data_IF_039054323820
#
_entry.id   IF_039054323820
#
_cell.length_a   1.000
_cell.length_b   1.000
_cell.length_c   1.000
_cell.angle_alpha   90.00
_cell.angle_beta   90.00
_cell.angle_gamma   90.00
#
_symmetry.space_group_name_H-M   'P 1'
#
loop_
_entity.id
_entity.type
_entity.pdbx_description
1 polymer ?
#
# COMPACT_ATOMS: atom_id res chain seq x y z
N UNK A 1 0.11 57.99 13.76
CA UNK A 1 -0.70 56.50 14.07
C UNK A 1 -1.15 55.70 12.99
N UNK A 2 -0.13 54.62 13.49
CA UNK A 2 -0.62 53.25 11.90
C UNK A 2 -1.27 52.77 12.46
N UNK A 3 -3.04 52.34 12.31
CA UNK A 3 -3.84 51.86 12.76
C UNK A 3 -3.43 50.19 12.15
N UNK A 4 -3.43 49.44 12.60
CA UNK A 4 -3.63 47.88 12.41
C UNK A 4 -4.78 47.63 11.34
N UNK A 5 -4.63 46.74 10.47
CA UNK A 5 -5.82 46.03 10.08
C UNK A 5 -6.58 45.44 10.36
N UNK A 6 -8.08 45.49 10.27
CA UNK A 6 -8.94 44.36 11.28
C UNK A 6 -8.32 42.91 10.98
N UNK A 7 -8.12 41.93 12.18
CA UNK A 7 -7.54 40.58 12.08
C UNK A 7 -8.91 39.92 11.47
N UNK A 8 -8.68 39.71 10.11
CA UNK A 8 -10.23 38.46 9.71
C UNK A 8 -9.77 37.54 10.89
N UNK A 9 -11.28 37.51 11.21
CA UNK A 9 -11.46 36.07 11.67
C UNK A 9 -11.86 34.78 10.73
N UNK A 10 -10.42 34.17 10.84
CA UNK A 10 -10.36 32.67 9.64
C UNK A 10 -10.66 32.07 10.34
N UNK A 11 -12.16 31.53 10.70
CA UNK A 11 -12.52 29.99 10.79
C UNK A 11 -11.94 29.29 9.83
N UNK A 12 -10.91 28.59 10.64
CA UNK A 12 -10.33 27.45 10.23
C UNK A 12 -10.85 26.28 9.57
N UNK A 13 -11.08 26.21 8.38
CA UNK A 13 -11.50 25.41 7.36
C UNK A 13 -11.66 24.07 8.17
N UNK A 14 -12.26 22.91 7.61
CA UNK A 14 -13.05 22.11 8.98
C UNK A 14 -11.62 21.22 8.25
N UNK A 15 -10.51 20.63 9.44
CA UNK A 15 -9.46 20.29 8.95
C UNK A 15 -10.11 18.54 8.86
N UNK A 16 -9.02 17.89 7.36
CA UNK A 16 -9.53 16.53 7.43
C UNK A 16 -8.54 15.69 8.11
N UNK A 17 -9.34 14.71 8.22
CA UNK A 17 -8.46 13.58 9.05
C UNK A 17 -8.64 12.65 8.12
N UNK A 18 -7.40 12.00 8.37
CA UNK A 18 -6.47 11.40 7.67
C UNK A 18 -5.98 10.25 8.88
N UNK A 19 -5.38 8.21 7.94
CA UNK A 19 -5.24 7.70 9.14
C UNK A 19 -4.24 6.95 7.90
N UNK A 20 -3.17 6.65 8.61
CA UNK A 20 -2.23 4.96 8.90
C UNK A 20 -2.87 3.86 9.22
N UNK A 21 -2.87 2.86 8.59
CA UNK A 21 -3.26 1.98 8.95
C UNK A 21 -2.49 0.76 9.51
N UNK A 22 -1.71 0.43 10.50
CA UNK A 22 -1.08 -0.50 11.36
C UNK A 22 -1.80 -2.20 11.35
N UNK A 23 -1.55 -3.24 10.52
CA UNK A 23 -2.08 -3.99 10.42
C UNK A 23 -1.38 -5.30 9.40
N UNK A 24 -1.12 -6.35 9.67
CA UNK A 24 -0.75 -7.40 8.93
C UNK A 24 -2.01 -8.25 8.56
N UNK A 25 -1.92 -8.87 6.98
CA UNK A 25 -2.81 -9.70 6.55
C UNK A 25 -3.00 -10.90 6.96
N UNK A 26 -4.16 -11.89 6.72
CA UNK A 26 -4.64 -13.23 7.56
C UNK A 26 -3.64 -14.05 6.30
N UNK A 27 -2.31 -14.52 6.22
CA UNK A 27 -1.55 -15.43 5.73
C UNK A 27 -2.53 -16.32 4.95
N UNK A 28 -2.51 -16.16 3.92
CA UNK A 28 -2.71 -17.75 3.13
C UNK A 28 -4.18 -17.61 3.00
N UNK A 29 -5.24 -16.50 3.71
CA UNK A 29 -6.73 -16.44 3.67
C UNK A 29 -6.98 -15.15 3.26
N UNK A 30 -7.38 -14.46 1.74
CA UNK A 30 -7.60 -13.44 1.41
C UNK A 30 -9.01 -13.17 1.56
N UNK A 31 -9.37 -13.77 2.01
CA UNK A 31 -10.80 -14.05 2.06
C UNK A 31 -11.65 -12.79 3.77
N UNK A 32 -10.58 -13.82 4.82
CA UNK A 32 -10.47 -13.59 6.08
C UNK A 32 -9.53 -11.82 6.32
N UNK A 33 -8.45 -11.72 5.15
CA UNK A 33 -8.00 -10.15 5.25
C UNK A 33 -9.02 -9.37 4.59
N UNK A 34 -9.82 -9.57 3.39
CA UNK A 34 -10.66 -8.56 3.58
C UNK A 34 -11.84 -8.80 4.37
N UNK A 35 -12.46 -9.22 5.23
CA UNK A 35 -13.17 -9.24 6.53
C UNK A 35 -12.69 -8.70 7.68
N UNK A 36 -11.29 -8.24 7.35
CA UNK A 36 -10.21 -7.62 8.29
C UNK A 36 -10.56 -6.26 7.86
N UNK A 37 -10.08 -6.07 6.47
CA UNK A 37 -10.26 -4.51 5.86
C UNK A 37 -11.25 -4.18 6.37
N UNK A 38 -12.64 -4.97 6.33
CA UNK A 38 -14.03 -4.17 6.39
C UNK A 38 -13.93 -3.70 8.04
N UNK A 39 -14.15 -4.45 8.74
CA UNK A 39 -13.47 -3.97 10.18
C UNK A 39 -13.07 -2.75 10.27
N UNK A 40 -11.61 -2.80 9.44
CA UNK A 40 -11.01 -1.35 9.78
C UNK A 40 -11.29 -0.06 8.97
N UNK A 41 -11.53 -0.53 8.01
CA UNK A 41 -12.68 0.86 7.05
C UNK A 41 -13.60 0.90 8.00
N UNK A 42 -14.77 0.14 8.59
CA UNK A 42 -15.89 0.54 9.65
C UNK A 42 -15.49 1.56 10.97
N UNK A 43 -13.68 1.30 11.57
CA UNK A 43 -12.98 1.73 12.92
C UNK A 43 -12.76 3.15 11.66
N UNK A 44 -12.42 3.25 10.77
CA UNK A 44 -12.09 4.46 10.27
C UNK A 44 -13.49 5.58 10.07
N UNK A 45 -13.95 4.97 9.32
CA UNK A 45 -15.24 5.92 9.23
C UNK A 45 -15.84 6.23 10.33
N UNK A 46 -16.06 5.42 12.13
CA UNK A 46 -16.69 5.48 13.01
C UNK A 46 -15.34 6.75 13.70
N UNK A 47 -14.58 6.80 13.56
CA UNK A 47 -13.62 8.56 14.08
C UNK A 47 -13.55 9.42 13.13
N UNK A 48 -14.12 9.34 11.84
CA UNK A 48 -14.42 10.68 10.97
C UNK A 48 -13.23 10.54 10.06
N UNK A 49 -12.14 9.83 9.67
CA UNK A 49 -11.37 9.41 8.75
C UNK A 49 -11.93 9.68 7.47
N UNK A 50 -11.20 10.03 6.45
CA UNK A 50 -11.70 10.44 4.81
C UNK A 50 -10.94 10.13 3.41
N UNK A 51 -9.34 9.41 4.16
CA UNK A 51 -8.45 8.86 3.49
C UNK A 51 -7.80 7.78 4.46
N UNK A 52 -7.48 6.57 4.07
CA UNK A 52 -6.78 5.72 4.86
C UNK A 52 -5.73 4.70 4.31
N UNK A 53 -4.64 5.03 4.35
CA UNK A 53 -3.28 4.26 3.76
C UNK A 53 -2.88 2.94 4.74
N UNK A 54 -3.13 1.75 3.69
CA UNK A 54 -2.90 0.12 4.48
C UNK A 54 -1.28 0.04 3.95
N UNK A 55 -0.53 -0.93 4.46
CA UNK A 55 0.42 -1.30 3.88
C UNK A 55 0.48 -1.91 2.83
N UNK A 56 1.90 -2.33 2.68
CA UNK A 56 2.52 -2.64 1.73
C UNK A 56 1.90 -4.57 1.49
N UNK A 57 1.46 -4.90 0.56
CA UNK A 57 1.09 -6.08 -0.06
C UNK A 57 0.32 -6.46 1.15
N UNK A 58 -0.89 -5.70 1.61
CA UNK A 58 -1.98 -6.12 2.67
C UNK A 58 -2.80 -7.14 1.98
N UNK A 59 -3.24 -7.12 1.02
CA UNK A 59 -4.05 -8.07 0.43
C UNK A 59 -2.89 -9.10 -0.51
N UNK A 60 -3.31 -10.07 -0.23
CA UNK A 60 -2.45 -11.47 -0.73
C UNK A 60 -1.48 -11.59 -0.12
N UNK A 61 -0.99 -10.75 1.09
CA UNK A 61 0.39 -11.13 1.94
C UNK A 61 1.66 -10.64 1.47
N UNK A 62 2.37 -10.08 2.93
CA UNK A 62 4.00 -9.96 2.08
C UNK A 62 4.99 -11.52 2.98
N UNK A 63 5.24 -11.98 2.26
CA UNK A 63 6.01 -13.15 2.65
C UNK A 63 7.42 -12.95 3.61
N UNK A 64 7.88 -12.38 4.49
CA UNK A 64 8.77 -11.93 5.33
C UNK A 64 9.22 -13.04 5.39
N UNK A 65 10.36 -14.10 5.64
CA UNK A 65 11.41 -14.70 5.78
C UNK A 65 11.29 -15.78 4.82
N UNK A 66 10.41 -15.71 4.41
CA UNK A 66 10.13 -16.72 3.08
C UNK A 66 11.08 -17.32 1.99
N UNK A 67 11.87 -18.11 1.36
CA UNK A 67 12.94 -18.46 0.59
C UNK A 67 12.46 -18.98 -0.46
N UNK A 68 10.93 -19.10 -0.90
CA UNK A 68 10.65 -20.05 -1.66
C UNK A 68 11.27 -21.17 -2.75
N UNK A 69 12.59 -21.76 -1.59
CA UNK A 69 13.20 -23.04 -2.08
C UNK A 69 13.93 -22.90 -3.21
N UNK A 70 14.67 -21.62 -3.41
CA UNK A 70 15.10 -21.09 -4.93
C UNK A 70 16.71 -20.05 -4.45
N UNK A 71 17.63 -21.14 -5.18
CA UNK A 71 18.83 -20.31 -4.71
C UNK A 71 19.64 -20.07 -6.45
N UNK A 72 20.67 -20.05 -6.71
CA UNK A 72 20.98 -20.16 -7.87
C UNK A 72 21.78 -21.71 -8.18
N UNK A 73 20.89 -21.98 -9.30
CA UNK A 73 21.34 -23.17 -10.05
C UNK A 73 19.81 -24.32 -9.22
N UNK A 74 19.07 -24.24 -7.85
CA UNK A 74 18.69 -24.67 -6.89
C UNK A 74 16.90 -24.18 -6.99
N UNK A 75 15.91 -25.50 -7.73
CA UNK A 75 14.43 -24.84 -7.40
C UNK A 75 13.84 -26.07 -6.52
N UNK A 76 13.64 -26.45 -5.63
CA UNK A 76 12.64 -27.23 -4.71
C UNK A 76 11.34 -27.66 -5.15
N UNK A 77 11.28 -28.61 -4.76
CA UNK A 77 9.36 -29.50 -5.25
C UNK A 77 8.84 -28.34 -4.12
N UNK A 78 9.33 -28.61 -2.68
CA UNK A 78 8.36 -27.60 -1.83
C UNK A 78 8.68 -26.19 -2.42
N UNK A 79 9.60 -25.59 -2.48
CA UNK A 79 9.24 -24.03 -3.23
C UNK A 79 8.24 -23.84 -4.27
N UNK A 80 8.10 -24.67 -5.05
CA UNK A 80 7.31 -24.46 -6.11
C UNK A 80 6.02 -24.57 -5.10
N UNK A 81 5.54 -25.31 -4.88
CA UNK A 81 4.53 -25.22 -3.90
C UNK A 81 3.90 -24.21 -2.93
N UNK A 82 4.95 -24.20 -2.10
CA UNK A 82 4.99 -22.56 -1.41
C UNK A 82 4.81 -21.15 -2.59
N UNK A 83 5.24 -21.71 -3.49
CA UNK A 83 5.00 -20.27 -4.43
C UNK A 83 3.59 -20.22 -5.04
N UNK A 84 2.89 -21.77 -5.08
CA UNK A 84 1.86 -22.02 -5.80
C UNK A 84 1.09 -21.19 -4.82
N UNK A 85 0.75 -21.71 -3.51
CA UNK A 85 -0.14 -21.52 -2.13
C UNK A 85 0.26 -19.89 -1.77
N UNK A 86 1.13 -18.89 -2.03
CA UNK A 86 1.35 -17.69 -2.15
C UNK A 86 0.50 -17.26 -3.43
N UNK A 87 0.57 -17.73 -4.85
CA UNK A 87 0.04 -16.89 -5.64
C UNK A 87 -1.18 -17.23 -5.73
N UNK A 88 -1.63 -18.62 -4.92
CA UNK A 88 -3.60 -18.46 -5.20
C UNK A 88 -3.92 -17.34 -3.97
N UNK A 89 -3.29 -17.04 -3.45
CA UNK A 89 -3.77 -15.71 -2.39
C UNK A 89 -3.61 -14.30 -3.13
N UNK A 90 -3.46 -14.41 -4.56
CA UNK A 90 -3.12 -13.05 -5.21
C UNK A 90 -4.34 -12.91 -5.95
N UNK A 91 -4.59 -11.77 -6.24
CA UNK A 91 -5.73 -11.23 -6.79
C UNK A 91 -5.74 -10.67 -8.25
N UNK A 92 -7.21 -10.64 -8.87
CA UNK A 92 -6.42 -10.00 -9.91
C UNK A 92 -7.52 -8.41 -10.14
N UNK A 93 -7.03 -7.25 -11.19
CA UNK A 93 -7.28 -6.09 -10.72
C UNK A 93 -7.61 -5.89 -12.94
N UNK A 94 -8.72 -5.60 -12.30
CA UNK A 94 -10.29 -5.57 -11.88
C UNK A 94 -10.40 -7.10 -11.88
N UNK A 95 -10.65 -6.99 -10.60
CA UNK A 95 -11.60 -8.18 -10.38
C UNK A 95 -12.91 -8.22 -8.86
N UNK A 96 -13.02 -9.72 -8.80
CA UNK A 96 -14.16 -9.65 -7.62
C UNK A 96 -13.76 -8.82 -6.38
N UNK A 97 -12.29 -8.96 -6.06
CA UNK A 97 -11.53 -8.74 -4.69
C UNK A 97 -11.77 -6.84 -4.82
N UNK A 98 -11.45 -6.46 -5.93
CA UNK A 98 -11.12 -5.03 -6.34
C UNK A 98 -12.85 -4.53 -6.32
N UNK A 99 -13.88 -4.68 -6.56
CA UNK A 99 -15.16 -4.56 -6.50
C UNK A 99 -14.96 -4.42 -4.99
N UNK A 100 -14.81 -5.97 -4.12
CA UNK A 100 -15.88 -5.51 -2.70
C UNK A 100 -14.64 -4.50 -1.97
N UNK A 101 -13.79 -4.55 -2.24
CA UNK A 101 -12.78 -3.23 -2.11
C UNK A 101 -13.71 -1.63 -1.96
N UNK A 102 -13.36 -1.80 -3.41
CA UNK A 102 -14.69 -0.39 -3.76
C UNK A 102 -15.99 -0.58 -2.86
N UNK A 103 -16.72 -1.77 -2.72
CA UNK A 103 -17.92 -1.60 -2.04
C UNK A 103 -17.66 -1.09 -0.45
N UNK A 104 -16.64 -1.47 0.00
CA UNK A 104 -16.11 -0.93 1.45
C UNK A 104 -15.78 0.32 1.46
N UNK A 105 -14.79 1.01 0.65
CA UNK A 105 -14.44 2.41 0.31
C UNK A 105 -15.85 2.78 0.38
N UNK A 106 -17.00 2.85 -0.22
CA UNK A 106 -17.80 3.61 -0.62
C UNK A 106 -19.23 3.55 0.61
N UNK A 107 -18.90 2.51 1.24
CA UNK A 107 -19.79 2.07 2.65
C UNK A 107 -19.26 2.85 3.80
N UNK A 108 -18.15 2.94 4.00
CA UNK A 108 -17.27 3.89 4.87
C UNK A 108 -16.70 5.31 4.60
N UNK A 109 -17.61 5.78 3.24
CA UNK A 109 -16.68 6.66 2.61
C UNK A 109 -15.42 7.49 2.76
N UNK A 110 -14.68 6.36 2.18
CA UNK A 110 -13.31 6.25 2.34
C UNK A 110 -12.99 6.33 1.30
N UNK A 111 -11.65 7.04 1.16
CA UNK A 111 -10.01 7.42 -0.15
C UNK A 111 -9.62 6.10 0.32
N UNK A 112 -9.26 5.16 -0.22
CA UNK A 112 -8.64 4.09 -0.27
C UNK A 112 -7.17 4.04 -1.07
N UNK A 113 -6.15 3.86 0.13
CA UNK A 113 -4.75 3.30 -0.81
C UNK A 113 -4.54 1.79 -0.34
N UNK A 114 -4.16 0.91 -1.01
CA UNK A 114 -4.14 -0.27 -0.31
C UNK A 114 -2.84 -1.47 -1.28
N UNK A 115 -2.00 -1.64 -0.45
CA UNK A 115 -1.31 -2.89 -0.92
C UNK A 115 -1.40 -4.00 -1.08
N UNK A 116 -1.61 -4.60 -2.44
CA UNK A 116 -1.99 -6.20 -2.98
C UNK A 116 -0.71 -6.62 -3.26
N UNK A 117 -1.38 -7.68 -3.52
CA UNK A 117 -0.33 -9.04 -4.57
C UNK A 117 -1.71 -9.32 -5.75
N UNK A 118 -1.02 -7.91 -6.72
CA UNK A 118 -1.84 -8.97 -8.15
C UNK A 118 -1.20 -9.75 -9.06
N UNK A 119 -2.07 -10.60 -9.17
CA UNK A 119 -1.88 -11.54 -10.01
C UNK A 119 -2.43 -10.90 -11.67
N UNK A 120 -1.79 -10.78 -12.69
CA UNK A 120 -1.85 -10.63 -14.38
C UNK A 120 -1.12 -12.07 -15.31
N UNK A 121 -1.44 -13.25 -15.92
CA UNK A 121 -1.06 -14.10 -16.30
C UNK A 121 -0.82 -15.20 -14.68
N UNK A 122 0.64 -15.54 -15.36
CA UNK A 122 1.23 -16.18 -14.23
C UNK A 122 2.76 -15.27 -13.67
N UNK A 123 2.08 -14.01 -13.77
CA UNK A 123 3.04 -13.23 -13.31
C UNK A 123 2.66 -12.41 -12.06
N UNK A 124 3.04 -12.73 -10.71
CA UNK A 124 2.41 -11.52 -9.37
C UNK A 124 3.29 -10.38 -9.66
N UNK A 125 2.76 -9.07 -8.94
CA UNK A 125 3.14 -8.20 -8.98
C UNK A 125 2.82 -6.97 -7.55
N UNK A 126 3.89 -6.78 -6.96
CA UNK A 126 3.65 -6.06 -5.51
C UNK A 126 2.71 -5.04 -6.32
N UNK A 127 1.80 -4.14 -5.55
CA UNK A 127 0.66 -2.87 -6.66
C UNK A 127 0.08 -1.61 -5.16
N UNK A 128 -0.41 -1.40 -5.37
CA UNK A 128 -1.19 0.11 -4.83
C UNK A 128 -2.43 -0.17 -5.51
N UNK A 129 -3.10 0.29 -5.01
CA UNK A 129 -4.21 0.59 -5.57
C UNK A 129 -4.92 1.74 -4.66
N UNK A 130 -5.48 2.61 -5.45
CA UNK A 130 -6.09 3.92 -5.51
C UNK A 130 -7.92 3.89 -5.34
N UNK A 131 -8.40 3.88 -4.54
CA UNK A 131 -9.91 3.80 -4.85
C UNK A 131 -11.07 5.44 -3.54
N UNK A 132 -11.17 6.14 -4.64
CA UNK A 132 -12.17 7.23 -4.08
C UNK A 132 -13.40 6.87 -2.76
N UNK A 133 -13.62 7.87 -2.46
CA UNK A 133 -14.97 7.79 -1.21
C UNK A 133 -16.16 7.32 -2.06
N UNK A 134 -16.40 7.31 -3.14
CA UNK A 134 -17.56 6.60 -3.99
C UNK A 134 -17.52 5.25 -4.36
N UNK A 135 -16.49 4.58 -4.54
CA UNK A 135 -16.03 3.06 -4.47
C UNK A 135 -14.99 3.03 -6.15
N UNK A 136 -15.03 3.66 -6.15
CA UNK A 136 -14.80 3.96 -7.71
C UNK A 136 -12.96 3.56 -7.50
N UNK A 137 -12.22 2.50 -8.22
CA UNK A 137 -11.07 2.16 -8.23
C UNK A 137 -10.36 3.01 -9.43
N UNK A 138 -9.46 4.19 -8.60
CA UNK A 138 -8.82 5.41 -9.46
C UNK A 138 -7.73 4.93 -10.48
N UNK A 139 -7.11 3.80 -9.84
CA UNK A 139 -5.89 3.43 -10.85
C UNK A 139 -5.09 2.53 -9.53
N UNK A 140 -3.70 1.82 -10.30
CA UNK A 140 -3.13 0.92 -9.78
C UNK A 140 -1.50 1.63 -9.92
N UNK A 141 -0.72 1.20 -9.39
CA UNK A 141 0.80 1.49 -9.39
C UNK A 141 1.68 0.40 -8.81
N UNK A 142 1.95 -0.30 -10.02
CA UNK A 142 2.61 -1.84 -9.54
C UNK A 142 4.67 -0.86 -9.39
N UNK A 143 4.79 -1.92 -8.31
CA UNK A 143 6.02 -1.34 -7.73
C UNK A 143 7.23 -1.59 -8.84
N UNK A 144 8.03 -0.33 -9.38
CA UNK A 144 8.68 -0.31 -10.62
C UNK A 144 9.84 -1.54 -10.41
N UNK A 145 10.30 -1.81 -9.13
CA UNK A 145 11.72 -2.70 -9.25
C UNK A 145 11.57 -3.25 -7.95
N UNK A 146 11.13 -4.62 -7.55
CA UNK A 146 10.82 -5.53 -6.90
C UNK A 146 12.75 -5.69 -5.43
N UNK A 147 12.68 -5.61 -4.24
CA UNK A 147 13.61 -5.60 -3.95
C UNK A 147 14.34 -6.62 -3.43
N UNK A 148 15.57 -6.88 -3.84
CA UNK A 148 16.71 -7.85 -3.42
C UNK A 148 15.97 -9.33 -4.02
N UNK A 149 15.54 -10.19 -2.63
CA UNK A 149 14.90 -11.53 -3.17
C UNK A 149 13.39 -11.54 -3.82
N UNK A 150 12.85 -10.67 -3.64
CA UNK A 150 11.72 -9.96 -3.79
C UNK A 150 11.31 -10.08 -5.92
N UNK A 151 12.31 -9.83 -6.32
CA UNK A 151 12.52 -10.80 -7.40
C UNK A 151 12.15 -11.89 -7.90
N UNK A 152 12.38 -12.69 -7.43
CA UNK A 152 12.46 -14.29 -7.34
C UNK A 152 11.04 -14.83 -7.43
N UNK A 153 10.12 -13.73 -7.27
CA UNK A 153 8.01 -13.53 -6.91
C UNK A 153 7.32 -12.84 -7.49
N UNK A 154 8.02 -11.47 -7.65
CA UNK A 154 7.84 -10.28 -8.18
C UNK A 154 7.95 -9.89 -9.65
N UNK A 155 7.03 -9.26 -10.47
CA UNK A 155 7.63 -8.89 -11.99
C UNK A 155 7.40 -7.05 -11.50
N UNK A 156 8.65 -6.91 -12.54
CA UNK A 156 8.87 -5.30 -12.42
C UNK A 156 7.65 -4.54 -13.12
N UNK A 157 7.12 -3.48 -12.22
CA UNK A 157 6.39 -2.83 -12.39
C UNK A 157 6.99 -1.71 -13.77
N UNK A 158 6.19 -0.79 -14.85
CA UNK A 158 6.66 0.18 -15.48
C UNK A 158 6.21 1.50 -15.02
N UNK A 159 6.63 2.72 -15.89
CA UNK A 159 6.63 3.94 -15.71
C UNK A 159 4.49 4.13 -15.81
N UNK A 160 3.80 3.51 -16.93
CA UNK A 160 3.04 3.42 -17.21
C UNK A 160 2.18 3.85 -15.92
N UNK A 161 1.99 3.10 -14.51
CA UNK A 161 1.11 3.29 -13.77
C UNK A 161 1.88 4.38 -12.18
N UNK A 162 3.23 5.09 -12.42
CA UNK A 162 3.01 6.02 -11.95
C UNK A 162 2.29 7.40 -11.91
N UNK A 163 1.24 7.41 -11.26
CA UNK A 163 0.05 8.67 -11.68
C UNK A 163 -0.06 8.69 -10.01
N UNK A 164 -0.16 10.30 -9.96
CA UNK A 164 -1.47 10.83 -8.75
C UNK A 164 -2.38 11.19 -9.24
N UNK A 165 -3.26 10.75 -8.42
CA UNK A 165 -5.24 10.89 -8.93
C UNK A 165 -5.90 12.31 -8.05
N UNK A 166 -6.30 12.92 -8.60
CA UNK A 166 -7.19 13.96 -8.00
C UNK A 166 -8.39 13.17 -6.95
N UNK A 167 -8.66 13.44 -6.27
CA UNK A 167 -9.94 13.56 -5.31
C UNK A 167 -10.05 14.78 -4.65
N UNK A 168 -11.23 14.59 -3.95
CA UNK A 168 -11.96 15.73 -2.79
C UNK A 168 -11.18 16.10 -1.78
N UNK A 169 -9.87 15.38 -1.24
CA UNK A 169 -9.39 15.63 -0.41
C UNK A 169 -7.93 16.62 -0.86
N UNK A 170 -7.57 16.33 -2.36
CA UNK A 170 -6.70 16.87 -3.38
C UNK A 170 -6.13 15.83 -3.67
N UNK A 171 -4.86 16.11 -4.67
CA UNK A 171 -4.05 14.98 -5.45
C UNK A 171 -3.12 14.14 -4.37
N UNK A 172 -3.38 13.08 -4.36
CA UNK A 172 -2.71 11.81 -3.72
C UNK A 172 -2.19 10.85 -4.91
N UNK A 173 -1.26 10.39 -4.45
CA UNK A 173 -0.24 9.61 -5.51
C UNK A 173 0.83 9.07 -4.24
N UNK A 174 1.67 8.17 -5.23
CA UNK A 174 3.06 8.03 -3.92
C UNK A 174 3.92 6.83 -4.76
N UNK A 175 4.61 6.07 -3.77
CA UNK A 175 5.53 4.47 -3.52
C UNK A 175 6.12 3.88 -3.27
N UNK A 176 6.04 2.48 -3.43
CA UNK A 176 5.97 1.29 -2.44
C UNK A 176 7.39 0.95 -1.89
N UNK A 177 7.64 0.91 -0.93
CA UNK A 177 8.70 0.76 -0.09
C UNK A 177 10.35 1.28 -0.50
N UNK A 178 10.82 0.41 -1.12
CA UNK A 178 12.13 1.20 -1.23
C UNK A 178 12.63 1.97 -3.19
N UNK A 179 11.12 2.08 -3.80
CA UNK A 179 11.20 3.29 -4.27
C UNK A 179 10.66 4.30 -4.27
N UNK A 180 11.05 4.54 -2.88
CA UNK A 180 10.87 5.89 -2.18
C UNK A 180 12.73 6.39 -1.79
N UNK A 181 13.10 5.29 -1.78
CA UNK A 181 15.27 6.02 -2.78
C UNK A 181 15.11 6.04 -3.79
N UNK A 182 14.50 6.26 -5.43
CA UNK A 182 14.50 6.42 -6.61
C UNK A 182 14.41 7.77 -6.90
N UNK A 183 15.38 8.72 -7.07
CA UNK A 183 15.25 10.32 -7.14
C UNK A 183 14.03 10.18 -8.21
N UNK A 184 14.28 9.59 -9.35
CA UNK A 184 13.19 10.17 -10.64
C UNK A 184 12.17 9.68 -10.54
N UNK A 185 11.77 8.56 -10.10
CA UNK A 185 10.44 8.47 -9.54
C UNK A 185 9.83 9.28 -8.41
N UNK A 186 10.49 9.50 -7.70
CA UNK A 186 10.11 10.82 -6.36
C UNK A 186 9.77 12.26 -7.07
N UNK A 187 10.25 12.50 -8.22
CA UNK A 187 10.30 14.09 -9.14
C UNK A 187 9.62 13.71 -10.24
N UNK A 188 8.95 12.58 -10.78
CA UNK A 188 7.73 12.38 -11.36
C UNK A 188 6.62 12.31 -10.87
N UNK A 189 6.66 11.88 -9.41
CA UNK A 189 5.17 12.11 -8.47
C UNK A 189 5.37 13.82 -8.23
N UNK A 190 6.22 14.29 -8.02
CA UNK A 190 6.29 15.74 -7.15
C UNK A 190 5.92 16.71 -8.80
N UNK A 191 6.57 16.81 -10.00
CA UNK A 191 6.04 16.75 -11.16
C UNK A 191 4.68 16.85 -11.25
N UNK A 192 3.44 15.89 -11.38
CA UNK A 192 2.39 15.71 -11.32
C UNK A 192 1.62 16.65 -9.94
N UNK A 193 2.31 16.95 -9.26
CA UNK A 193 1.57 18.10 -7.89
C UNK A 193 0.98 17.43 -7.16
N UNK A 194 1.87 16.09 -6.67
CA UNK A 194 1.34 15.39 -5.75
C UNK A 194 1.41 16.29 -4.04
N UNK A 195 -0.15 16.22 -3.26
CA UNK A 195 0.13 16.46 -2.02
C UNK A 195 -0.18 15.63 -0.90
N UNK A 196 -0.78 14.69 -0.93
CA UNK A 196 -1.10 13.78 -0.27
C UNK A 196 0.03 12.39 -0.56
N UNK A 197 1.03 12.27 0.00
CA UNK A 197 2.18 11.54 -0.27
C UNK A 197 1.74 9.80 -0.01
N UNK A 198 1.44 9.08 -0.31
CA UNK A 198 1.09 7.34 0.36
C UNK A 198 2.54 6.56 -0.12
N UNK A 199 2.93 5.92 1.41
CA UNK A 199 4.42 5.15 1.15
C UNK A 199 4.35 4.00 2.05
N UNK A 200 3.19 3.34 1.47
CA UNK A 200 3.17 1.68 2.23
C UNK A 200 4.71 1.11 2.10
N UNK A 201 4.74 0.40 2.84
CA UNK A 201 6.08 -0.40 3.38
C UNK A 201 5.97 -1.72 4.47
N UNK A 202 7.13 -2.11 4.26
CA UNK A 202 7.38 -3.77 5.20
C UNK A 202 8.52 -2.85 5.98
N UNK A 203 9.42 -2.32 5.50
CA UNK A 203 10.80 -1.85 6.24
C UNK A 203 10.31 -1.24 7.84
N UNK A 204 10.76 -1.96 8.67
CA UNK A 204 10.44 -1.77 9.59
C UNK A 204 11.78 -0.81 10.91
N UNK A 205 12.71 -0.79 9.83
CA UNK A 205 14.14 -0.32 10.48
C UNK A 205 14.13 1.50 10.77
N UNK A 206 14.94 1.86 11.54
CA UNK A 206 15.34 2.85 12.17
C UNK A 206 16.04 4.23 10.92
N UNK A 207 15.62 3.30 9.79
CA UNK A 207 16.40 4.45 8.68
C UNK A 207 15.20 4.58 7.43
N UNK A 208 14.14 3.93 8.39
CA UNK A 208 12.56 4.46 7.14
C UNK A 208 12.17 5.75 7.35
N UNK A 209 11.95 6.08 8.57
CA UNK A 209 11.60 7.26 9.34
C UNK A 209 12.46 8.13 8.96
N UNK A 210 13.58 8.55 8.69
CA UNK A 210 14.28 9.93 7.90
C UNK A 210 14.55 9.90 6.25
N UNK A 211 13.94 8.74 6.05
CA UNK A 211 13.49 8.87 4.44
C UNK A 211 12.20 9.68 4.36
N UNK A 212 11.13 9.15 4.86
CA UNK A 212 9.59 9.44 4.77
C UNK A 212 9.77 11.24 5.27
N UNK A 213 10.43 11.61 5.85
CA UNK A 213 10.92 12.61 6.98
C UNK A 213 11.59 13.61 5.62
N UNK A 214 12.47 13.23 5.00
CA UNK A 214 13.10 13.58 4.27
C UNK A 214 12.21 14.31 2.50
N UNK A 215 11.54 13.07 2.58
CA UNK A 215 10.23 13.04 1.41
C UNK A 215 9.53 14.21 1.33
N UNK A 216 9.08 14.50 2.73
CA UNK A 216 8.31 15.46 3.14
C UNK A 216 8.44 16.42 3.02
N UNK A 217 9.64 16.83 3.36
CA UNK A 217 10.61 18.04 3.20
C UNK A 217 11.04 18.68 1.43
N UNK A 218 11.45 17.45 0.80
CA UNK A 218 11.76 17.28 0.05
C UNK A 218 10.73 18.00 -1.71
N UNK A 219 9.54 16.91 -1.13
CA UNK A 219 8.48 17.37 -2.32
C UNK A 219 7.05 18.34 -1.25
N UNK A 220 7.44 18.82 -0.32
CA UNK A 220 6.54 19.69 0.05
C UNK A 220 4.87 19.19 0.11
N UNK A 221 5.06 17.64 0.62
CA UNK A 221 3.55 17.37 0.77
C UNK A 221 3.72 16.61 2.34
N UNK A 222 2.36 16.16 2.92
CA UNK A 222 1.82 15.32 3.46
C UNK A 222 2.65 13.64 3.26
N UNK A 223 3.02 12.94 4.06
CA UNK A 223 3.59 11.88 3.60
C UNK A 223 2.93 10.75 4.75
N UNK A 224 1.91 10.17 4.30
CA UNK A 224 0.99 8.79 4.99
C UNK A 224 1.97 7.27 5.01
N UNK A 225 3.07 7.09 5.62
CA UNK A 225 3.75 5.88 5.77
C UNK A 225 2.87 4.55 6.45
N UNK A 226 2.81 3.33 6.18
CA UNK A 226 1.93 2.39 6.38
C UNK A 226 2.69 1.40 6.57
N UNK A 227 3.02 0.57 7.60
CA UNK A 227 4.44 -0.73 7.83
C UNK A 227 3.21 -1.64 8.11
N UNK A 228 3.29 -2.84 7.86
CA UNK A 228 2.54 -3.70 8.66
C UNK A 228 3.11 -4.11 10.21
N UNK A 229 2.43 -5.01 10.55
CA UNK A 229 2.56 -5.57 12.38
C UNK A 229 2.01 -6.73 11.95
N UNK A 230 2.72 -8.13 11.98
CA UNK A 230 1.99 -9.38 11.72
C UNK A 230 3.06 -10.33 12.93
N UNK A 231 2.52 -11.04 13.53
CA UNK A 231 3.24 -12.15 14.38
C UNK A 231 3.80 -13.48 14.13
N UNK A 232 5.06 -13.39 14.40
CA UNK A 232 4.91 -15.01 13.31
C UNK A 232 3.91 -16.01 13.90
N UNK A 233 3.69 -16.31 14.64
CA UNK A 233 2.31 -17.45 14.41
C UNK A 233 1.48 -17.08 13.70
N UNK A 234 1.00 -15.96 12.84
CA UNK A 234 0.20 -15.71 12.21
C UNK A 234 0.49 -16.57 10.57
N UNK A 235 1.94 -17.06 10.42
CA UNK A 235 2.05 -17.78 9.38
C UNK A 235 1.74 -19.50 9.63
N UNK A 236 0.95 -19.78 8.35
CA UNK A 236 0.65 -20.96 8.01
C UNK A 236 1.83 -22.08 8.72
N UNK A 237 1.26 -23.06 9.26
CA UNK A 237 2.19 -23.52 9.75
C UNK A 237 3.26 -24.88 8.42
N UNK A 238 2.83 -24.73 7.47
CA UNK A 238 2.83 -25.53 6.15
C UNK A 238 4.26 -24.71 5.31
N UNK A 239 4.07 -22.99 5.62
CA UNK A 239 4.71 -22.07 5.24
C UNK A 239 5.91 -21.95 5.69
N UNK A 240 6.18 -22.24 6.57
CA UNK A 240 7.68 -22.41 7.85
C UNK A 240 8.39 -23.25 7.46
N UNK A 241 7.47 -24.68 7.77
CA UNK A 241 8.06 -26.32 7.64
C UNK A 241 8.85 -26.07 6.06
N UNK A 242 8.63 -25.06 5.13
CA UNK A 242 8.75 -25.23 3.47
C UNK A 242 9.98 -24.04 3.67
N UNK A 243 9.94 -23.28 4.63
CA UNK A 243 11.65 -22.70 4.70
C UNK A 243 12.57 -22.35 5.56
N UNK A 244 12.93 -24.02 5.83
CA UNK A 244 14.04 -24.62 6.62
C UNK A 244 14.62 -25.42 4.91
#
# INVERSE_FOLDING_TARGET
MYTHPPRFSRSTPPMTKVAVVQAGTVLGDTARTLEKLEQLCQQCAARGVKLAVFPEAFIGGYPKGLQFGASVGIRTEAGRDLFRAYSDCAIEVPGPCTVRIGELAKAASLTLVIGVIERDGGTLYCAALYFDHTGALLGKHRKLVPTAAERLIWGCGDGSTLKAFDTQLGKIGGLICWENYMPLARMAMYAQGVQIYCAPTVDDRDVWIPTVTHIAREGRCFVLSACQSLAGTAYPKEWLSSAQ
#
